data_IF_581049512854
#
_entry.id   IF_581049512854
#
_cell.length_a   1.000
_cell.length_b   1.000
_cell.length_c   1.000
_cell.angle_alpha   90.00
_cell.angle_beta   90.00
_cell.angle_gamma   90.00
#
_symmetry.space_group_name_H-M   'P 1'
#
loop_
_entity.id
_entity.type
_entity.pdbx_description
1 polymer ?
#
# COMPACT_ATOMS: atom_id res chain seq x y z
N UNK A 1 8.76 -12.23 -2.48
CA UNK A 1 9.18 -13.20 -0.58
C UNK A 1 8.48 -12.59 0.32
N UNK A 2 8.45 -11.25 0.73
CA UNK A 2 7.76 -10.63 1.74
C UNK A 2 6.02 -10.48 1.28
N UNK A 3 5.01 -10.70 0.27
CA UNK A 3 3.88 -10.58 0.67
C UNK A 3 3.08 -11.77 1.56
N UNK A 4 3.91 -13.02 1.02
CA UNK A 4 2.82 -14.21 2.13
C UNK A 4 3.61 -14.36 3.91
N UNK A 5 4.06 -13.83 3.86
CA UNK A 5 4.57 -13.32 5.57
C UNK A 5 3.52 -12.41 6.28
N UNK A 6 3.92 -11.26 5.46
CA UNK A 6 3.13 -10.40 5.69
C UNK A 6 1.35 -10.42 5.45
N UNK A 7 0.90 -11.23 4.65
CA UNK A 7 -0.74 -11.79 4.51
C UNK A 7 -0.67 -12.44 5.98
N UNK A 8 -0.16 -12.88 5.97
CA UNK A 8 -0.33 -14.00 7.33
C UNK A 8 -0.22 -13.64 9.08
N UNK A 9 0.42 -12.42 9.12
CA UNK A 9 0.53 -11.19 10.30
C UNK A 9 -0.75 -10.76 10.13
N UNK A 10 -0.72 -9.61 8.52
CA UNK A 10 -2.39 -9.08 9.13
C UNK A 10 -3.08 -10.33 8.90
N UNK A 11 -3.40 -11.32 8.55
CA UNK A 11 -4.36 -12.14 9.20
C UNK A 11 -4.56 -12.80 10.60
N UNK A 12 -3.51 -12.61 11.37
CA UNK A 12 -3.28 -13.04 12.40
C UNK A 12 -3.90 -11.87 13.30
N UNK A 13 -3.86 -10.45 12.87
CA UNK A 13 -4.32 -9.53 13.60
C UNK A 13 -6.13 -9.48 14.00
N UNK A 14 -6.31 -9.95 12.86
CA UNK A 14 -7.74 -9.67 12.93
C UNK A 14 -8.44 -8.41 12.50
N UNK A 15 -7.66 -7.15 12.26
CA UNK A 15 -7.73 -5.77 11.67
C UNK A 15 -8.73 -6.14 10.22
N UNK A 16 -9.83 -5.06 9.36
CA UNK A 16 -9.63 -5.09 8.39
C UNK A 16 -8.22 -4.66 7.81
N UNK A 17 -7.83 -5.42 6.34
CA UNK A 17 -6.47 -5.26 6.03
C UNK A 17 -7.07 -5.20 4.43
N UNK A 18 -6.31 -4.74 3.47
CA UNK A 18 -6.55 -4.61 2.11
C UNK A 18 -5.17 -5.15 1.57
N UNK A 19 -4.48 -5.96 1.03
CA UNK A 19 -3.19 -6.66 0.64
C UNK A 19 -3.30 -6.25 -1.07
N UNK A 20 -2.66 -5.26 -1.39
CA UNK A 20 -2.52 -5.56 -3.24
C UNK A 20 -0.90 -5.04 -3.77
N UNK A 21 -0.55 -6.71 -4.45
CA UNK A 21 0.58 -6.31 -5.28
C UNK A 21 0.45 -5.21 -6.57
N UNK A 22 1.42 -4.71 -6.55
CA UNK A 22 1.33 -4.12 -7.88
C UNK A 22 2.54 -3.91 -8.53
N UNK A 23 2.25 -5.04 -10.25
CA UNK A 23 3.70 -5.28 -10.37
C UNK A 23 4.00 -4.61 -11.86
N UNK A 24 5.03 -4.55 -11.45
CA UNK A 24 6.08 -3.29 -12.52
C UNK A 24 6.57 -2.01 -11.97
N UNK A 25 6.51 -2.09 -10.67
CA UNK A 25 6.74 -1.11 -10.08
C UNK A 25 8.21 -1.16 -8.77
N UNK A 26 8.81 -0.23 -8.88
CA UNK A 26 9.83 -0.26 -8.18
C UNK A 26 9.73 -0.32 -6.57
N UNK A 27 10.63 -0.26 -5.59
CA UNK A 27 9.91 -0.17 -4.31
C UNK A 27 9.36 1.42 -3.59
N UNK A 28 9.10 2.14 -4.71
CA UNK A 28 9.14 4.01 -4.34
C UNK A 28 7.80 3.88 -5.23
N UNK A 29 7.25 2.77 -5.79
CA UNK A 29 6.01 3.54 -6.44
C UNK A 29 6.00 3.74 -7.82
N UNK A 30 6.81 3.43 -8.28
CA UNK A 30 7.27 4.35 -9.81
C UNK A 30 7.43 3.58 -10.89
N UNK A 31 7.16 3.30 -12.01
CA UNK A 31 7.18 2.18 -13.20
C UNK A 31 8.69 2.47 -13.34
N UNK A 32 8.81 1.25 -13.54
CA UNK A 32 10.13 0.39 -13.60
C UNK A 32 10.39 -0.59 -14.43
N UNK A 33 11.33 -1.10 -15.00
CA UNK A 33 11.77 -2.36 -16.11
C UNK A 33 12.39 -3.51 -14.55
N UNK A 34 13.47 -3.05 -14.09
CA UNK A 34 14.43 -3.84 -13.49
C UNK A 34 14.41 -3.77 -11.44
N UNK A 35 13.66 -2.29 -11.60
CA UNK A 35 13.97 -1.58 -9.91
C UNK A 35 14.88 -1.09 -9.57
N UNK A 36 16.10 -1.44 -10.29
CA UNK A 36 17.04 -0.69 -9.69
C UNK A 36 17.07 0.31 -9.65
N UNK A 37 18.55 0.92 -7.83
CA UNK A 37 18.35 2.24 -8.05
C UNK A 37 19.03 3.39 -8.89
N UNK A 38 19.63 2.73 -10.38
CA UNK A 38 19.56 3.42 -11.01
C UNK A 38 18.89 3.89 -12.21
N UNK A 39 18.00 3.40 -12.14
CA UNK A 39 16.49 3.46 -12.71
C UNK A 39 15.99 5.26 -11.89
N UNK A 40 16.01 5.27 -10.81
CA UNK A 40 15.61 6.21 -9.78
C UNK A 40 15.80 7.34 -10.44
N UNK A 41 16.84 7.73 -10.56
CA UNK A 41 17.12 9.77 -10.94
C UNK A 41 16.79 9.05 -12.70
N UNK A 42 16.28 8.41 -13.15
CA UNK A 42 16.06 8.59 -14.53
C UNK A 42 14.40 8.38 -14.87
N UNK A 43 13.73 8.43 -13.77
CA UNK A 43 12.13 7.86 -13.89
C UNK A 43 11.57 9.40 -13.68
N UNK A 44 11.26 10.14 -13.98
CA UNK A 44 10.69 11.78 -13.94
C UNK A 44 9.63 11.94 -12.66
N UNK A 45 8.78 10.50 -12.69
CA UNK A 45 7.63 10.78 -11.75
C UNK A 45 7.82 10.49 -10.41
N UNK A 46 7.71 11.12 -8.99
CA UNK A 46 7.73 10.57 -8.04
C UNK A 46 6.86 9.06 -7.16
N UNK A 47 5.45 9.01 -7.69
CA UNK A 47 4.94 7.58 -7.67
C UNK A 47 3.55 7.71 -8.83
N UNK A 48 3.49 6.24 -9.46
CA UNK A 48 2.93 6.24 -10.64
C UNK A 48 1.11 6.91 -10.28
N UNK A 49 0.94 7.45 -11.19
CA UNK A 49 -0.83 7.77 -10.32
C UNK A 49 -1.47 7.07 -10.54
N UNK A 50 -1.44 5.98 -10.65
CA UNK A 50 -2.42 4.64 -10.50
C UNK A 50 -2.19 3.78 -8.84
N UNK A 51 -0.99 4.22 -8.26
CA UNK A 51 -0.97 3.87 -7.09
C UNK A 51 -2.06 4.89 -6.62
N UNK A 52 -1.44 6.18 -6.16
CA UNK A 52 -2.52 7.52 -5.90
C UNK A 52 -4.30 7.21 -6.19
N UNK A 53 -4.80 6.66 -7.46
CA UNK A 53 -5.52 6.50 -7.64
C UNK A 53 -6.48 5.35 -6.67
N UNK A 54 -5.34 4.29 -6.59
CA UNK A 54 -6.33 3.18 -5.84
C UNK A 54 -6.25 3.68 -4.33
N UNK A 55 -4.97 4.37 -3.73
CA UNK A 55 -5.06 4.91 -2.33
C UNK A 55 -6.20 5.72 -2.15
N UNK A 56 -6.72 5.89 -2.53
CA UNK A 56 -7.97 7.31 -3.12
C UNK A 56 -8.90 6.52 -2.90
N UNK A 57 -9.01 5.59 -4.21
CA UNK A 57 -10.10 4.67 -4.21
C UNK A 57 -10.21 4.21 -3.23
N UNK A 58 -9.69 3.51 -2.08
CA UNK A 58 -9.41 2.36 -1.28
C UNK A 58 -10.11 3.47 0.06
N UNK A 59 -9.76 4.59 -0.06
CA UNK A 59 -10.01 5.04 1.05
C UNK A 59 -11.37 6.06 1.80
N UNK A 60 -11.83 5.90 0.46
CA UNK A 60 -13.39 6.12 -0.25
C UNK A 60 -14.30 5.25 0.36
N UNK A 61 -13.72 4.06 -0.24
CA UNK A 61 -14.53 2.63 0.32
C UNK A 61 -14.63 2.97 1.71
N UNK A 62 -13.88 3.00 2.44
CA UNK A 62 -13.81 2.61 4.32
C UNK A 62 -15.02 2.99 4.46
N UNK A 63 -15.64 2.33 5.22
CA UNK A 63 -16.99 2.84 6.46
C UNK A 63 -16.43 3.61 6.93
N UNK A 64 -17.91 5.08 7.50
CA UNK A 64 -17.35 6.30 8.09
C UNK A 64 -16.88 5.55 9.65
N UNK A 65 -15.21 6.68 9.96
CA UNK A 65 -14.52 5.91 11.15
C UNK A 65 -15.89 6.34 12.42
N UNK A 66 -16.27 5.51 13.38
CA UNK A 66 -17.42 6.03 14.42
C UNK A 66 -16.57 7.39 15.01
N UNK A 67 -17.57 8.04 15.25
CA UNK A 67 -17.38 9.27 16.19
C UNK A 67 -16.81 8.85 17.28
N UNK A 68 -16.48 7.90 18.08
CA UNK A 68 -15.63 7.84 18.88
C UNK A 68 -15.23 6.49 19.05
N UNK A 69 -13.36 6.62 18.86
CA UNK A 69 -12.21 5.71 18.94
C UNK A 69 -12.74 5.00 20.63
N UNK A 70 -12.42 3.78 20.40
CA UNK A 70 -12.73 2.73 21.23
C UNK A 70 -11.33 3.35 22.72
N UNK A 71 -11.73 4.11 23.67
CA UNK A 71 -10.47 3.84 24.24
C UNK A 71 -9.65 2.62 24.40
N UNK A 72 -8.10 2.80 24.34
CA UNK A 72 -7.26 2.07 24.27
C UNK A 72 -7.07 1.66 25.80
N UNK A 73 -8.07 0.56 25.93
CA UNK A 73 -7.94 -0.88 27.21
C UNK A 73 -6.18 -0.83 27.35
N UNK A 74 -5.49 -0.05 28.47
CA UNK A 74 -4.12 -0.16 29.31
C UNK A 74 -4.01 -1.82 29.19
#
# INVERSE_FOLDING_TARGET
QNVPPIEAALKVSGAPTTVKVMPGLNHLFQRAQTGAIDEYSKIEITIDPEVLDVIASWILAQPPRPAVLPALSK
#
